data_IF_118596099838
#
_entry.id   IF_118596099838
#
_cell.length_a   1.000
_cell.length_b   1.000
_cell.length_c   1.000
_cell.angle_alpha   90.00
_cell.angle_beta   90.00
_cell.angle_gamma   90.00
#
_symmetry.space_group_name_H-M   'P 1'
#
loop_
_entity.id
_entity.type
_entity.pdbx_description
1 polymer ?
#
# COMPACT_ATOMS: atom_id res chain seq x y z
N UNK A 1 -19.45 -34.06 6.80
CA UNK A 1 -18.34 -33.72 6.10
C UNK A 1 -17.55 -33.01 6.24
N UNK A 2 -16.37 -33.24 6.78
CA UNK A 2 -15.30 -32.49 7.29
C UNK A 2 -14.06 -32.18 6.48
N UNK A 3 -14.46 -32.35 4.99
CA UNK A 3 -13.21 -32.84 4.31
C UNK A 3 -11.72 -31.71 4.18
N UNK A 4 -10.72 -32.25 4.81
CA UNK A 4 -9.56 -31.17 5.25
C UNK A 4 -9.44 -31.03 3.76
N UNK A 5 -9.61 -31.10 2.64
CA UNK A 5 -9.20 -30.50 1.10
C UNK A 5 -10.12 -29.41 1.02
N UNK A 6 -10.99 -29.40 1.55
CA UNK A 6 -12.16 -28.30 1.03
C UNK A 6 -11.72 -27.12 2.20
N UNK A 7 -10.66 -26.88 3.27
CA UNK A 7 -10.59 -26.69 4.22
C UNK A 7 -9.27 -25.63 3.62
N UNK A 8 -8.23 -26.76 3.06
CA UNK A 8 -6.93 -26.62 2.37
C UNK A 8 -7.21 -25.00 0.96
N UNK A 9 -8.73 -25.40 0.00
CA UNK A 9 -8.46 -24.91 -0.59
C UNK A 9 -9.00 -23.27 -0.16
N UNK A 10 -10.21 -23.32 0.66
CA UNK A 10 -10.74 -22.02 1.29
C UNK A 10 -9.40 -21.39 1.82
N UNK A 11 -8.66 -21.48 2.35
CA UNK A 11 -7.50 -20.85 2.88
C UNK A 11 -6.63 -20.47 1.81
N UNK A 12 -5.94 -21.17 0.61
CA UNK A 12 -5.51 -20.37 -0.37
C UNK A 12 -6.24 -19.52 -1.40
N UNK A 13 -7.26 -19.74 -0.96
CA UNK A 13 -8.14 -18.78 -2.05
C UNK A 13 -8.45 -17.23 -0.91
N UNK A 14 -8.58 -17.50 0.20
CA UNK A 14 -8.11 -16.31 1.37
C UNK A 14 -6.69 -16.00 0.94
N UNK A 15 -5.60 -16.40 1.04
CA UNK A 15 -4.39 -15.53 0.65
C UNK A 15 -4.45 -14.92 -0.10
N UNK A 16 -4.78 -15.84 -1.37
CA UNK A 16 -4.23 -14.83 -2.68
C UNK A 16 -5.68 -13.89 -2.96
N UNK A 17 -6.67 -13.57 -2.33
CA UNK A 17 -8.04 -12.27 -2.12
C UNK A 17 -7.33 -11.28 -1.49
N UNK A 18 -6.25 -11.93 -0.40
CA UNK A 18 -5.65 -10.79 0.31
C UNK A 18 -4.44 -9.64 -0.45
N UNK A 19 -3.56 -11.41 -0.97
CA UNK A 19 -2.63 -10.31 -1.63
C UNK A 19 -2.82 -9.58 -2.84
N UNK A 20 -4.02 -10.43 -3.58
CA UNK A 20 -4.50 -9.09 -4.78
C UNK A 20 -4.65 -7.78 -3.80
N UNK A 21 -5.63 -8.00 -3.34
CA UNK A 21 -6.07 -6.29 -2.51
C UNK A 21 -5.24 -5.88 -1.54
N UNK A 22 -4.14 -6.09 -1.12
CA UNK A 22 -3.14 -5.71 -1.08
C UNK A 22 -2.11 -4.71 -1.99
N UNK A 23 -1.57 -5.24 -3.19
CA UNK A 23 -1.53 -4.78 -4.27
C UNK A 23 -2.23 -3.83 -5.17
N UNK A 24 -3.67 -3.76 -5.32
CA UNK A 24 -4.25 -2.97 -5.84
C UNK A 24 -4.49 -1.82 -5.02
N UNK A 25 -4.27 -2.07 -3.37
CA UNK A 25 -4.62 -0.96 -2.40
C UNK A 25 -3.40 0.11 -2.77
N UNK A 26 -2.05 -0.49 -2.67
CA UNK A 26 -0.71 -0.12 -2.89
C UNK A 26 -0.21 0.56 -4.53
N UNK A 27 -0.89 -0.25 -5.67
CA UNK A 27 -0.59 0.56 -6.76
C UNK A 27 -1.59 1.95 -6.77
N UNK A 28 -2.88 1.70 -6.32
CA UNK A 28 -3.68 2.84 -6.77
C UNK A 28 -3.56 3.98 -5.84
N UNK A 29 -2.69 3.78 -4.24
CA UNK A 29 -2.15 4.60 -3.70
C UNK A 29 -0.81 5.30 -4.40
N UNK A 30 0.08 4.19 -5.21
CA UNK A 30 0.91 5.03 -5.68
C UNK A 30 0.34 5.68 -6.82
N UNK A 31 -0.15 5.20 -7.61
CA UNK A 31 -0.54 5.94 -8.42
C UNK A 31 -1.63 7.64 -8.40
N UNK A 32 -2.33 7.15 -7.32
CA UNK A 32 -3.00 8.79 -6.86
C UNK A 32 -1.58 9.50 -6.04
N UNK A 33 -0.71 9.02 -5.91
CA UNK A 33 0.27 9.57 -4.96
C UNK A 33 1.01 10.53 -6.23
N UNK A 34 0.99 9.52 -7.41
CA UNK A 34 2.19 10.21 -8.60
C UNK A 34 0.61 11.93 -9.25
N UNK A 35 -0.29 11.41 -9.18
CA UNK A 35 -1.29 12.22 -9.79
C UNK A 35 -1.66 13.93 -8.80
N UNK A 36 -1.43 13.39 -7.64
CA UNK A 36 -1.93 14.62 -6.66
C UNK A 36 -0.69 15.36 -5.90
N UNK A 37 0.69 14.36 -5.88
CA UNK A 37 1.67 15.39 -5.23
C UNK A 37 1.49 14.95 -3.80
N UNK A 38 0.71 14.82 -3.21
CA UNK A 38 0.90 14.75 -1.57
C UNK A 38 -0.80 14.18 -1.47
N UNK A 39 -0.52 13.73 -0.37
CA UNK A 39 -2.18 13.17 0.45
C UNK A 39 -1.83 13.33 2.29
N UNK A 40 -3.59 13.68 2.68
CA UNK A 40 -3.05 13.89 4.11
C UNK A 40 -3.79 12.56 4.93
N UNK A 41 -2.86 12.49 5.87
CA UNK A 41 -3.36 11.10 6.90
C UNK A 41 -3.38 12.06 8.13
N UNK A 42 -4.84 12.13 8.53
CA UNK A 42 -5.51 13.11 10.37
C UNK A 42 -4.47 14.48 10.07
N UNK A 43 -3.67 14.91 10.10
CA UNK A 43 -3.23 16.06 10.77
C UNK A 43 -1.70 16.38 9.99
N UNK A 44 -1.03 15.08 9.29
CA UNK A 44 0.04 15.06 8.91
C UNK A 44 -0.39 15.02 7.03
N UNK A 45 0.70 15.61 6.72
CA UNK A 45 0.51 15.93 4.84
C UNK A 45 1.72 15.33 4.88
N UNK A 46 2.08 14.33 3.44
CA UNK A 46 2.53 13.42 3.29
C UNK A 46 2.61 13.89 1.46
N UNK A 47 4.08 14.22 1.09
CA UNK A 47 4.53 14.42 -0.23
C UNK A 47 4.79 13.47 -0.84
N UNK A 48 4.49 13.09 -1.76
CA UNK A 48 4.99 12.03 -2.64
C UNK A 48 5.90 12.53 -3.58
N UNK A 49 6.82 11.90 -3.33
CA UNK A 49 8.29 11.96 -3.91
C UNK A 49 8.81 10.96 -4.85
N UNK A 50 9.52 10.70 -6.22
CA UNK A 50 10.00 9.57 -6.60
C UNK A 50 11.04 9.61 -6.10
N UNK A 51 11.50 7.81 -5.94
CA UNK A 51 12.50 7.22 -5.34
C UNK A 51 13.76 8.16 -5.59
N UNK A 52 13.92 8.49 -6.95
CA UNK A 52 15.49 8.80 -7.43
C UNK A 52 15.41 10.54 -6.76
N UNK A 53 14.25 10.64 -6.00
CA UNK A 53 14.64 12.14 -5.20
C UNK A 53 14.75 11.84 -3.63
N UNK A 54 15.50 10.91 -3.27
CA UNK A 54 15.64 10.62 -1.91
C UNK A 54 17.14 11.67 -1.23
N UNK A 55 16.79 12.99 -1.35
CA UNK A 55 17.32 13.82 -0.71
C UNK A 55 16.78 13.81 0.98
N UNK A 56 17.62 13.68 1.48
CA UNK A 56 17.08 13.37 3.26
C UNK A 56 16.77 14.75 3.37
N UNK A 57 15.13 14.77 3.86
CA UNK A 57 14.56 16.15 5.10
C UNK A 57 15.22 15.86 6.17
N UNK A 58 16.28 15.95 6.44
CA UNK A 58 17.08 16.76 7.73
C UNK A 58 18.03 17.25 7.25
N UNK A 59 17.93 18.75 7.57
CA UNK A 59 18.04 19.72 7.06
C UNK A 59 17.31 21.07 7.40
N UNK A 60 16.79 21.56 8.32
CA UNK A 60 16.05 23.16 8.30
C UNK A 60 15.14 22.97 8.94
N UNK A 61 15.20 23.38 10.35
CA UNK A 61 14.44 24.39 11.33
C UNK A 61 15.51 25.43 11.88
N UNK A 62 15.23 26.44 11.77
CA UNK A 62 16.07 27.46 12.03
C UNK A 62 16.23 27.62 13.58
#
# INVERSE_FOLDING_TARGET
>A
MNDPFIWFIAIIVLLVALSFGWIQAHSTVAAECERLGAFYVGKTVYECRPQDQKTPHKEARP
#
